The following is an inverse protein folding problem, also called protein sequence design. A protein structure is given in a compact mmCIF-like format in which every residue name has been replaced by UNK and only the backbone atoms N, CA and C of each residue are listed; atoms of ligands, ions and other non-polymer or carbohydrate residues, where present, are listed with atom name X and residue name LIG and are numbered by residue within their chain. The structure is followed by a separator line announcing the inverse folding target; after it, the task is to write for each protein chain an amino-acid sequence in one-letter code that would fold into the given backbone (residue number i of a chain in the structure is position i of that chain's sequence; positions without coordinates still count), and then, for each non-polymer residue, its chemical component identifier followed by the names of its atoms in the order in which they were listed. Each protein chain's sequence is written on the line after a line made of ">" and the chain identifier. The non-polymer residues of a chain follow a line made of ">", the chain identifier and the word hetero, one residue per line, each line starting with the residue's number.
data_IF_645084053353
#
_entry.id   IF_645084053353
#
_cell.length_a   1.000
_cell.length_b   1.000
_cell.length_c   1.000
_cell.angle_alpha   90.00
_cell.angle_beta   90.00
_cell.angle_gamma   90.00
#
_symmetry.space_group_name_H-M   'P 1'
#
loop_
_entity.id
_entity.type
_entity.pdbx_description
1 polymer ?
#
# COMPACT_ATOMS: atom_id res chain seq x y z
N UNK A 1 -36.88 47.55 -45.31
CA UNK A 1 -36.35 47.20 -44.32
C UNK A 1 -36.46 45.94 -43.35
N UNK A 2 -34.96 45.40 -43.21
CA UNK A 2 -35.57 44.17 -42.51
C UNK A 2 -34.20 43.75 -41.49
N UNK A 3 -33.91 44.12 -40.54
CA UNK A 3 -33.26 44.06 -38.91
C UNK A 3 -33.20 42.25 -39.04
N UNK A 4 -32.37 42.08 -38.97
CA UNK A 4 -31.97 40.36 -38.77
C UNK A 4 -31.12 40.50 -37.43
N UNK A 5 -31.73 39.92 -36.69
CA UNK A 5 -31.06 39.75 -35.41
C UNK A 5 -29.99 38.88 -35.18
N UNK A 6 -28.67 39.52 -34.79
CA UNK A 6 -27.55 39.06 -34.57
C UNK A 6 -27.49 38.34 -33.37
N UNK A 7 -27.72 37.21 -32.93
CA UNK A 7 -27.91 36.31 -31.93
C UNK A 7 -26.38 36.28 -31.33
N UNK A 8 -25.17 36.80 -30.67
CA UNK A 8 -24.06 36.61 -30.46
C UNK A 8 -24.25 34.96 -29.02
N UNK A 9 -24.33 33.71 -29.62
CA UNK A 9 -23.92 32.66 -28.69
C UNK A 9 -22.76 33.32 -27.48
N UNK A 10 -23.12 33.34 -26.64
CA UNK A 10 -21.69 33.09 -25.34
C UNK A 10 -21.10 31.65 -25.06
N UNK A 11 -20.12 31.59 -25.61
CA UNK A 11 -19.25 30.06 -25.55
C UNK A 11 -18.76 30.28 -24.04
N UNK A 12 -19.51 29.50 -23.05
CA UNK A 12 -18.83 29.64 -21.65
C UNK A 12 -17.75 28.42 -21.92
N UNK A 13 -16.44 29.02 -21.42
CA UNK A 13 -15.47 27.31 -21.72
C UNK A 13 -16.25 26.66 -20.87
N UNK A 14 -16.23 25.30 -21.01
CA UNK A 14 -15.84 23.87 -20.14
C UNK A 14 -14.91 24.40 -19.52
N UNK A 15 -14.28 24.40 -18.20
CA UNK A 15 -13.69 24.26 -17.91
C UNK A 15 -13.33 22.54 -17.37
N UNK A 16 -12.30 21.97 -18.40
CA UNK A 16 -12.28 20.49 -18.34
C UNK A 16 -11.36 20.57 -17.03
N UNK A 17 -11.83 19.66 -15.98
CA UNK A 17 -11.30 19.22 -14.99
C UNK A 17 -10.12 18.55 -15.42
N UNK A 18 -9.36 18.91 -15.08
CA UNK A 18 -7.51 17.63 -15.55
C UNK A 18 -7.66 16.95 -14.40
N UNK A 19 -7.88 15.94 -14.96
CA UNK A 19 -7.44 14.70 -13.78
C UNK A 19 -6.01 14.74 -13.02
N UNK A 20 -5.96 14.35 -11.77
CA UNK A 20 -4.70 14.66 -11.06
C UNK A 20 -3.93 13.58 -12.14
N UNK A 21 -2.73 13.33 -12.76
CA UNK A 21 -2.36 12.49 -13.09
C UNK A 21 -1.48 11.28 -11.92
N UNK A 22 -1.37 10.21 -11.77
CA UNK A 22 -1.51 9.13 -10.84
C UNK A 22 0.25 9.25 -11.05
N UNK A 23 0.36 8.98 -9.45
CA UNK A 23 1.78 9.21 -9.32
C UNK A 23 2.47 7.94 -9.34
N UNK A 24 3.67 7.78 -10.40
CA UNK A 24 4.69 6.57 -10.58
C UNK A 24 5.48 6.26 -10.00
N UNK A 25 6.09 5.52 -9.28
CA UNK A 25 7.83 4.75 -8.88
C UNK A 25 8.22 3.36 -9.34
N UNK A 26 8.59 3.57 -10.17
CA UNK A 26 9.21 2.62 -11.17
C UNK A 26 11.07 2.11 -10.27
N UNK A 27 11.06 0.40 -10.33
CA UNK A 27 11.94 -0.38 -10.06
C UNK A 27 13.71 0.29 -10.95
N UNK A 28 14.30 0.17 -10.06
CA UNK A 28 15.88 0.59 -10.93
C UNK A 28 15.69 0.16 -12.71
N UNK A 29 15.21 -1.12 -12.72
CA UNK A 29 15.41 -1.80 -14.47
C UNK A 29 13.93 -1.55 -14.92
N UNK A 30 12.79 -0.82 -14.20
CA UNK A 30 11.89 -0.56 -14.70
C UNK A 30 10.85 -1.64 -14.55
N UNK A 31 11.03 -2.89 -14.17
CA UNK A 31 10.32 -4.31 -13.91
C UNK A 31 9.22 -4.04 -13.02
N UNK A 32 9.45 -3.34 -11.92
CA UNK A 32 8.33 -3.29 -10.64
C UNK A 32 7.91 -1.72 -11.31
N UNK A 33 6.55 -1.27 -11.21
CA UNK A 33 5.93 0.00 -11.26
C UNK A 33 4.70 -0.24 -10.05
N UNK A 34 5.05 0.76 -9.09
CA UNK A 34 3.76 1.15 -8.16
C UNK A 34 3.40 2.43 -8.94
N UNK A 35 1.86 2.27 -9.00
CA UNK A 35 0.64 3.19 -9.57
C UNK A 35 0.16 3.78 -8.52
N UNK A 36 0.11 5.07 -7.78
CA UNK A 36 -0.75 6.02 -6.98
C UNK A 36 -1.22 6.45 -6.61
N UNK A 37 -2.56 6.95 -6.85
CA UNK A 37 -4.04 7.31 -6.73
C UNK A 37 -4.42 7.68 -5.67
N UNK A 38 -5.42 8.59 -6.12
CA UNK A 38 -6.85 9.32 -4.90
C UNK A 38 -8.55 8.59 -5.59
N UNK A 39 -8.99 8.17 -4.73
CA UNK A 39 -10.36 7.52 -5.09
C UNK A 39 -11.23 9.42 -4.79
N UNK A 40 -12.30 9.58 -4.93
CA UNK A 40 -12.79 10.62 -5.22
C UNK A 40 -13.89 11.19 -3.53
N UNK A 41 -13.23 10.10 -2.94
CA UNK A 41 -13.74 10.20 -1.73
C UNK A 41 -12.30 10.78 -0.94
N UNK A 42 -10.82 11.25 -1.58
CA UNK A 42 -9.83 11.02 -0.75
C UNK A 42 -8.93 10.42 -0.19
N UNK A 43 -9.45 8.72 -0.49
CA UNK A 43 -8.79 7.88 -0.24
C UNK A 43 -7.39 7.65 -1.00
N UNK A 44 -5.90 7.60 -0.32
CA UNK A 44 -5.06 7.30 -1.17
C UNK A 44 -5.04 5.32 -1.63
N UNK A 45 -5.01 5.03 -2.62
CA UNK A 45 -4.51 3.78 -3.70
C UNK A 45 -3.74 3.40 -3.84
N UNK A 46 -2.80 2.33 -3.88
CA UNK A 46 -1.76 1.57 -4.54
C UNK A 46 -2.35 0.84 -5.69
N UNK A 47 -1.28 0.72 -7.17
CA UNK A 47 -1.13 -0.70 -7.77
C UNK A 47 -0.28 -0.99 -7.70
N UNK A 48 0.56 -2.62 -8.00
CA UNK A 48 1.45 -2.86 -8.15
C UNK A 48 1.27 -4.10 -9.42
N UNK A 49 2.04 -3.61 -10.68
CA UNK A 49 2.76 -4.13 -11.96
C UNK A 49 3.93 -4.61 -12.02
N UNK A 50 4.53 -6.31 -12.59
CA UNK A 50 5.77 -6.62 -12.46
C UNK A 50 5.62 -6.94 -13.80
N UNK A 51 6.36 -6.19 -15.20
CA UNK A 51 6.34 -6.19 -16.32
C UNK A 51 5.08 -5.61 -16.71
N UNK A 52 4.60 -6.83 -17.74
CA UNK A 52 2.99 -6.38 -18.14
C UNK A 52 1.93 -7.17 -17.12
N UNK A 53 2.57 -7.85 -16.07
CA UNK A 53 1.11 -8.22 -15.27
C UNK A 53 0.88 -7.59 -14.25
N UNK A 54 -0.58 -7.15 -13.67
CA UNK A 54 -1.17 -6.73 -12.55
C UNK A 54 -0.77 -7.41 -11.40
N UNK A 55 -0.15 -7.71 -10.43
CA UNK A 55 0.50 -8.05 -9.08
C UNK A 55 -0.82 -7.85 -8.30
N UNK A 56 -0.93 -6.85 -8.15
CA UNK A 56 -1.57 -6.18 -7.00
C UNK A 56 -2.90 -4.89 -7.80
N UNK A 57 -3.90 -5.14 -7.79
CA UNK A 57 -5.23 -4.15 -7.67
C UNK A 57 -4.99 -2.90 -7.49
N UNK A 58 -5.86 -1.49 -7.55
CA UNK A 58 -5.87 -0.71 -6.50
C UNK A 58 -6.22 -1.25 -5.20
N UNK A 59 -5.44 -0.96 -4.26
CA UNK A 59 -5.79 -0.98 -2.87
C UNK A 59 -5.15 -0.10 -1.83
N UNK A 60 -6.08 0.10 -0.89
CA UNK A 60 -6.11 1.04 -0.33
C UNK A 60 -4.94 1.22 0.87
N UNK A 61 -4.62 2.45 0.99
CA UNK A 61 -3.57 3.05 2.01
C UNK A 61 -4.50 4.09 3.33
N UNK A 62 -3.75 3.95 4.63
CA UNK A 62 -4.11 5.23 5.66
C UNK A 62 -4.05 4.28 7.14
N UNK A 63 -4.38 5.11 7.77
CA UNK A 63 -4.42 4.61 9.45
C UNK A 63 -5.46 5.01 10.06
N UNK A 64 -6.16 4.99 10.85
CA UNK A 64 -6.94 5.34 11.97
C UNK A 64 -6.28 5.62 12.80
N UNK A 65 -6.42 6.58 13.61
CA UNK A 65 -5.61 6.80 14.75
C UNK A 65 -7.22 6.98 15.86
N UNK A 66 -6.57 7.32 17.37
CA UNK A 66 -7.70 7.55 18.06
C UNK A 66 -8.20 9.16 18.29
N UNK A 67 -7.02 10.05 17.61
CA UNK A 67 -7.51 11.74 17.11
C UNK A 67 -8.28 11.88 16.36
N UNK A 68 -7.87 11.17 15.32
CA UNK A 68 -8.01 11.23 13.49
C UNK A 68 -8.23 9.92 12.75
N UNK A 69 -9.24 9.80 11.87
CA UNK A 69 -9.33 9.51 10.51
C UNK A 69 -8.08 9.50 9.05
N UNK A 70 -7.13 8.57 8.58
CA UNK A 70 -6.47 9.19 8.16
C UNK A 70 -6.52 7.81 6.51
N UNK A 71 -7.79 7.56 6.87
CA UNK A 71 -8.09 6.71 5.75
C UNK A 71 -8.89 7.45 4.44
N UNK A 72 -9.60 8.22 4.72
CA UNK A 72 -10.14 9.07 3.67
C UNK A 72 -10.03 10.69 3.93
N UNK A 73 -10.93 11.26 2.35
CA UNK A 73 -10.98 12.08 3.13
C UNK A 73 -9.74 13.16 2.71
N UNK A 74 -8.60 12.51 2.71
CA UNK A 74 -7.23 12.99 2.23
C UNK A 74 -7.01 14.02 0.77
N UNK A 75 -6.11 14.28 0.88
CA UNK A 75 -5.20 15.43 -0.56
C UNK A 75 -3.61 14.84 -0.36
N UNK A 76 -3.03 14.25 -1.52
CA UNK A 76 -2.19 14.60 -1.71
C UNK A 76 -1.78 16.03 -2.01
N UNK A 77 -1.05 16.11 -0.94
CA UNK A 77 -0.15 17.68 -0.68
C UNK A 77 1.32 17.96 -1.31
N UNK A 78 1.62 16.42 -1.23
CA UNK A 78 2.98 16.65 -2.34
C UNK A 78 3.46 15.46 -2.61
N UNK A 79 4.11 15.19 -3.45
CA UNK A 79 5.20 14.04 -3.68
C UNK A 79 6.26 14.41 -4.02
N UNK A 80 7.41 13.95 -3.30
CA UNK A 80 8.83 14.29 -3.24
C UNK A 80 9.12 13.63 -4.58
N UNK A 81 10.50 14.30 -5.21
CA UNK A 81 11.07 13.89 -6.27
C UNK A 81 11.58 12.21 -5.51
N UNK A 82 11.66 11.45 -6.69
CA UNK A 82 11.78 10.12 -6.76
C UNK A 82 13.74 9.89 -6.35
N UNK A 83 13.99 9.20 -5.60
CA UNK A 83 15.48 9.50 -5.38
C UNK A 83 16.15 8.11 -5.82
N UNK A 84 17.12 7.50 -6.16
CA UNK A 84 17.75 5.76 -5.62
C UNK A 84 18.09 6.13 -4.04
N UNK A 85 18.24 4.93 -3.92
CA UNK A 85 18.80 4.18 -2.64
C UNK A 85 19.83 2.86 -3.02
N UNK A 86 20.79 3.09 -2.86
CA UNK A 86 21.92 1.99 -2.93
C UNK A 86 22.93 1.73 -1.38
N UNK A 87 22.51 0.48 -0.89
CA UNK A 87 23.49 0.00 0.16
C UNK A 87 23.98 -1.16 0.09
N UNK A 88 25.50 -1.72 0.61
CA UNK A 88 25.69 -2.70 0.47
C UNK A 88 26.11 -3.00 1.84
N UNK A 89 26.14 -4.11 2.20
CA UNK A 89 25.95 -4.56 3.02
C UNK A 89 26.25 -6.06 3.96
N UNK A 90 26.83 -6.78 4.77
CA UNK A 90 27.34 -7.80 5.38
C UNK A 90 26.03 -8.35 6.46
N UNK A 91 25.79 -9.77 6.43
CA UNK A 91 24.91 -10.08 7.73
C UNK A 91 25.70 -11.35 8.17
N UNK A 92 25.84 -10.96 9.41
CA UNK A 92 26.38 -12.16 10.17
C UNK A 92 25.82 -13.54 9.79
N UNK A 93 24.28 -14.08 9.93
CA UNK A 93 23.13 -14.49 9.92
C UNK A 93 21.97 -14.27 8.73
N UNK A 94 22.01 -14.99 7.60
CA UNK A 94 21.28 -15.24 6.81
C UNK A 94 21.66 -16.09 5.88
N UNK A 95 20.77 -16.09 4.49
CA UNK A 95 20.83 -16.93 3.20
C UNK A 95 22.08 -16.21 2.47
N UNK A 96 22.45 -15.25 2.70
CA UNK A 96 23.36 -14.62 1.90
C UNK A 96 24.47 -13.24 3.25
N UNK A 97 25.55 -13.44 2.96
CA UNK A 97 25.94 -12.78 3.71
C UNK A 97 26.63 -11.82 3.59
N UNK A 98 26.94 -11.14 1.49
CA UNK A 98 27.15 -10.36 1.32
C UNK A 98 26.35 -9.41 0.43
N UNK A 99 25.11 -8.67 0.71
CA UNK A 99 24.28 -8.19 0.20
C UNK A 99 24.15 -6.50 -0.33
N UNK A 100 23.53 -6.43 -1.65
CA UNK A 100 23.56 -5.43 -2.37
C UNK A 100 22.19 -4.75 -2.92
N UNK A 101 21.86 -4.04 -1.97
CA UNK A 101 20.24 -3.28 -2.32
C UNK A 101 20.64 -2.06 -3.40
N UNK A 102 19.25 -2.26 -4.08
CA UNK A 102 18.67 -1.09 -4.72
C UNK A 102 17.81 -1.13 -5.51
N UNK A 103 17.33 0.43 -4.98
CA UNK A 103 16.29 0.54 -5.05
C UNK A 103 15.92 1.92 -5.51
N UNK A 104 14.58 2.20 -5.83
CA UNK A 104 13.90 4.00 -6.16
C UNK A 104 13.07 4.40 -5.05
N UNK A 105 13.39 5.00 -4.05
CA UNK A 105 12.43 5.72 -3.19
C UNK A 105 11.98 6.97 -2.78
N UNK A 106 10.47 7.13 -3.07
CA UNK A 106 9.71 8.27 -3.17
C UNK A 106 9.06 8.56 -1.94
N UNK A 107 9.21 9.70 -1.51
CA UNK A 107 7.72 9.93 -0.46
C UNK A 107 6.40 10.67 -0.98
N UNK A 108 5.41 10.41 -0.58
CA UNK A 108 4.01 10.94 -0.74
C UNK A 108 3.65 11.29 0.70
N UNK A 109 3.05 12.52 0.75
CA UNK A 109 2.68 13.87 1.25
C UNK A 109 1.06 13.21 1.70
N UNK A 110 0.03 13.22 2.35
CA UNK A 110 -1.26 13.32 2.66
C UNK A 110 -1.54 13.97 3.55
N UNK A 111 -2.28 15.32 3.21
CA UNK A 111 -2.78 15.97 4.33
C UNK A 111 -4.16 15.51 4.61
N UNK A 112 -4.82 15.95 5.67
CA UNK A 112 -6.31 15.81 5.99
C UNK A 112 -6.64 16.93 6.71
N UNK A 113 -7.74 17.05 7.46
CA UNK A 113 -8.33 18.36 8.04
C UNK A 113 -7.36 19.05 8.95
N UNK A 114 -7.76 20.53 9.08
CA UNK A 114 -6.45 21.32 9.77
C UNK A 114 -6.58 20.40 11.63
N UNK A 115 -5.74 20.64 12.28
CA UNK A 115 -5.31 19.71 13.25
C UNK A 115 -4.89 17.89 13.42
N UNK A 116 -5.03 17.76 12.29
CA UNK A 116 -4.61 16.17 12.24
C UNK A 116 -2.86 16.09 12.14
N UNK A 117 -2.49 14.83 11.92
CA UNK A 117 -1.28 14.66 11.49
C UNK A 117 -1.27 14.33 10.22
N UNK A 118 -0.01 14.80 9.32
CA UNK A 118 0.26 14.64 8.26
C UNK A 118 1.00 13.20 8.17
N UNK A 119 0.51 12.18 6.96
CA UNK A 119 0.31 11.11 7.02
C UNK A 119 1.10 11.06 5.71
N UNK A 120 2.60 10.79 5.95
CA UNK A 120 3.55 10.13 4.83
C UNK A 120 3.42 8.52 4.40
N UNK A 121 3.42 8.01 3.46
CA UNK A 121 3.90 7.10 2.87
C UNK A 121 5.18 7.34 1.55
N UNK A 122 6.08 6.49 2.98
CA UNK A 122 7.33 6.11 2.01
C UNK A 122 7.65 4.84 1.45
N UNK A 123 7.79 4.77 0.18
CA UNK A 123 7.40 3.72 -1.13
C UNK A 123 9.35 3.48 -1.34
N UNK A 124 9.56 2.26 -1.40
CA UNK A 124 11.01 1.98 -2.26
C UNK A 124 10.66 0.73 -2.75
N UNK A 125 11.18 0.62 -4.33
CA UNK A 125 10.62 -0.19 -4.90
C UNK A 125 12.05 -0.58 -5.91
N UNK A 126 12.22 -1.97 -5.06
CA UNK A 126 13.27 -2.57 -5.57
C UNK A 126 13.16 -3.56 -7.40
N UNK A 127 14.08 -4.07 -7.95
CA UNK A 127 13.69 -4.77 -9.26
C UNK A 127 12.89 -6.10 -8.75
N UNK A 128 12.60 -6.24 -7.48
CA UNK A 128 11.74 -7.87 -7.43
C UNK A 128 10.84 -7.43 -5.90
N UNK A 129 10.99 -6.45 -5.48
CA UNK A 129 10.10 -6.00 -4.58
C UNK A 129 9.30 -4.67 -4.03
N UNK A 130 8.32 -4.12 -3.23
CA UNK A 130 8.04 -3.21 -3.13
C UNK A 130 7.74 -3.22 -1.40
N UNK A 131 8.33 -2.08 -0.92
CA UNK A 131 8.35 -1.83 0.26
C UNK A 131 7.55 -0.72 0.59
N UNK A 132 6.73 -0.32 1.71
CA UNK A 132 6.41 0.91 2.36
C UNK A 132 6.12 0.87 3.70
N UNK A 133 6.41 2.10 4.03
CA UNK A 133 5.58 2.62 5.75
C UNK A 133 4.93 3.59 5.54
N UNK A 134 4.20 3.97 6.78
CA UNK A 134 3.89 5.16 7.28
C UNK A 134 4.65 5.81 8.02
N UNK A 135 4.48 7.23 7.92
CA UNK A 135 5.22 8.47 8.50
C UNK A 135 4.14 9.25 9.02
N UNK A 136 3.70 9.52 10.40
CA UNK A 136 2.93 10.39 11.23
C UNK A 136 3.84 11.54 11.18
N UNK A 137 3.51 12.55 10.57
CA UNK A 137 4.16 13.98 10.66
C UNK A 137 3.74 15.09 11.18
N UNK A 138 3.97 15.59 11.87
CA UNK A 138 3.73 16.77 12.63
C UNK A 138 4.43 16.95 13.75
N UNK A 139 4.19 18.28 14.89
CA UNK A 139 5.19 18.53 16.35
C UNK A 139 3.54 17.75 16.51
N UNK A 140 4.00 16.42 17.82
CA UNK A 140 3.57 16.10 19.00
C UNK A 140 4.14 15.37 19.75
N UNK A 141 3.94 15.87 20.83
CA UNK A 141 4.74 14.98 21.68
C UNK A 141 4.03 13.91 22.72
N UNK A 142 2.85 13.83 22.27
CA UNK A 142 1.99 12.91 22.52
C UNK A 142 2.01 11.49 21.88
N UNK A 143 1.68 10.43 22.03
CA UNK A 143 1.86 8.96 22.01
C UNK A 143 0.30 8.75 21.00
N UNK A 144 0.59 8.64 19.63
CA UNK A 144 -0.18 8.52 18.81
C UNK A 144 -0.46 6.94 18.71
N UNK A 145 -1.99 6.85 19.00
CA UNK A 145 -2.40 5.33 18.85
C UNK A 145 -3.24 5.32 17.47
N UNK A 146 -2.38 3.90 17.19
CA UNK A 146 -3.19 3.52 15.99
C UNK A 146 -4.60 2.83 16.74
N UNK A 147 -5.93 2.62 15.70
CA UNK A 147 -6.82 1.81 16.24
C UNK A 147 -7.00 1.15 15.06
N UNK A 148 -7.26 1.32 13.88
CA UNK A 148 -6.72 0.45 12.51
C UNK A 148 -6.00 0.94 11.40
N UNK A 149 -5.69 -0.06 10.83
CA UNK A 149 -4.72 -0.05 9.65
C UNK A 149 -5.96 0.03 8.36
N UNK A 150 -5.79 0.99 7.33
CA UNK A 150 -6.99 0.52 6.12
C UNK A 150 -6.09 -0.20 5.00
N UNK A 151 -4.95 -0.46 5.27
CA UNK A 151 -4.15 -0.95 4.16
C UNK A 151 -4.64 -2.28 3.43
N UNK A 152 -4.77 -2.31 2.35
CA UNK A 152 -5.45 -3.41 1.61
C UNK A 152 -4.29 -4.11 0.68
N UNK A 153 -4.95 -5.78 0.53
CA UNK A 153 -3.70 -6.04 -0.82
C UNK A 153 -4.84 -6.80 -1.65
N UNK A 154 -5.32 -6.24 -2.81
CA UNK A 154 -6.46 -6.98 -3.47
C UNK A 154 -5.67 -7.52 -4.72
N UNK A 155 -5.56 -8.79 -4.34
CA UNK A 155 -4.94 -9.52 -5.02
C UNK A 155 -5.66 -9.64 -6.52
N UNK A 156 -5.41 -10.17 -7.86
CA UNK A 156 -6.37 -10.40 -8.96
C UNK A 156 -7.36 -11.83 -8.84
N UNK A 157 -8.46 -11.81 -9.06
CA UNK A 157 -9.17 -12.55 -8.39
C UNK A 157 -8.90 -14.53 -8.81
N UNK A 158 -8.21 -14.54 -9.97
CA UNK A 158 -7.73 -15.70 -9.92
C UNK A 158 -6.42 -16.17 -9.43
N UNK A 159 -6.00 -14.78 -8.50
CA UNK A 159 -4.56 -15.62 -7.27
C UNK A 159 -4.83 -16.71 -6.47
N UNK A 160 -3.74 -17.76 -6.33
CA UNK A 160 -3.88 -18.65 -5.27
C UNK A 160 -3.16 -18.75 -4.38
N UNK A 161 -3.42 -18.76 -3.13
CA UNK A 161 -2.69 -18.59 -1.72
C UNK A 161 -1.81 -19.69 -1.35
N UNK A 162 -0.90 -19.89 -0.70
CA UNK A 162 -0.47 -20.87 -0.01
C UNK A 162 -0.19 -20.14 1.47
N UNK A 163 -1.10 -20.22 2.19
CA UNK A 163 -1.94 -19.73 3.61
C UNK A 163 -1.93 -20.46 4.56
N UNK A 164 -1.40 -19.82 6.06
CA UNK A 164 -1.75 -21.04 6.99
C UNK A 164 -2.49 -19.89 7.53
N UNK A 165 -3.65 -20.17 8.54
CA UNK A 165 -4.64 -19.73 9.40
C UNK A 165 -4.06 -18.94 10.60
N UNK A 166 -4.48 -17.98 11.02
CA UNK A 166 -4.60 -17.09 12.06
C UNK A 166 -5.54 -18.25 12.97
N UNK A 167 -4.55 -18.55 14.22
CA UNK A 167 -5.02 -19.35 15.51
C UNK A 167 -6.05 -18.48 16.20
N UNK A 168 -7.05 -18.97 16.77
CA UNK A 168 -8.02 -18.17 17.48
C UNK A 168 -6.98 -17.92 19.10
N UNK A 169 -7.23 -17.09 19.83
CA UNK A 169 -6.24 -16.63 21.45
C UNK A 169 -6.92 -17.30 22.25
N UNK A 170 -6.31 -17.69 22.96
CA UNK A 170 -6.41 -18.05 24.20
C UNK A 170 -7.15 -19.92 23.94
N UNK A 171 -6.23 -20.64 23.10
CA UNK A 171 -6.72 -22.05 22.78
C UNK A 171 -5.32 -22.69 22.35
N UNK A 172 -5.48 -24.09 22.00
CA UNK A 172 -4.24 -24.79 21.65
C UNK A 172 -3.84 -25.11 23.30
N UNK A 173 -2.63 -26.20 23.42
CA UNK A 173 -1.94 -26.64 24.85
C UNK A 173 -2.03 -25.07 25.71
N UNK A 174 -2.61 -25.76 26.60
CA UNK A 174 -2.16 -24.17 27.47
C UNK A 174 -2.62 -22.81 27.27
N UNK A 175 -3.37 -23.09 26.55
CA UNK A 175 -4.12 -21.79 25.70
C UNK A 175 -3.11 -20.95 25.27
N UNK A 176 -2.20 -21.47 24.82
CA UNK A 176 -0.58 -20.65 24.33
C UNK A 176 -0.83 -20.29 22.97
N UNK A 177 -2.04 -20.56 21.97
CA UNK A 177 -2.15 -19.93 20.98
C UNK A 177 -2.49 -18.67 20.89
N UNK A 178 -2.20 -17.41 19.85
CA UNK A 178 -1.59 -17.75 18.88
C UNK A 178 0.20 -18.25 18.77
N UNK A 179 0.49 -19.37 18.42
CA UNK A 179 1.84 -19.73 18.34
C UNK A 179 2.45 -20.17 16.43
N UNK A 180 1.99 -18.98 15.47
CA UNK A 180 2.22 -19.87 14.51
C UNK A 180 2.34 -20.79 13.79
N UNK A 181 2.45 -21.93 14.29
CA UNK A 181 2.11 -23.18 14.38
C UNK A 181 0.96 -23.71 13.06
N UNK A 182 -0.10 -23.05 12.34
CA UNK A 182 -1.15 -23.95 11.66
C UNK A 182 -0.71 -24.14 10.58
N UNK A 183 -1.06 -25.64 10.05
CA UNK A 183 -0.56 -25.95 8.73
C UNK A 183 -0.97 -25.11 7.70
N UNK A 184 0.00 -24.97 6.50
CA UNK A 184 -0.03 -24.23 5.02
C UNK A 184 -1.20 -25.21 4.01
N UNK A 185 -2.34 -24.09 4.03
CA UNK A 185 -3.33 -24.60 2.65
C UNK A 185 -2.49 -24.49 1.51
N UNK A 186 -2.85 -24.94 0.39
CA UNK A 186 -2.41 -24.91 -0.96
C UNK A 186 -3.42 -24.04 -1.89
N UNK A 187 -3.54 -23.67 -3.06
CA UNK A 187 -4.51 -23.41 -3.99
C UNK A 187 -5.63 -22.81 -3.86
N UNK A 188 -5.06 -21.72 -1.89
CA UNK A 188 -6.13 -21.31 -1.77
C UNK A 188 -6.78 -19.85 -2.32
N UNK A 189 -8.30 -19.64 -2.89
CA UNK A 189 -8.52 -18.65 -3.80
C UNK A 189 -8.36 -17.32 -3.05
N UNK A 190 -8.00 -15.76 -4.02
CA UNK A 190 -8.24 -14.79 -3.27
C UNK A 190 -8.82 -14.70 -2.80
N UNK A 191 -9.37 -13.77 -1.41
CA UNK A 191 -10.10 -13.61 -1.10
C UNK A 191 -11.09 -14.52 -0.15
N UNK A 192 -10.76 -15.74 0.05
CA UNK A 192 -11.29 -16.85 0.84
C UNK A 192 -11.21 -16.72 2.03
N UNK A 193 -11.97 -16.60 3.00
CA UNK A 193 -11.83 -16.31 4.36
C UNK A 193 -11.55 -17.60 5.12
N UNK A 194 -10.08 -17.05 6.15
CA UNK A 194 -9.58 -18.35 7.02
C UNK A 194 -10.94 -19.29 7.51
N UNK A 195 -10.59 -20.62 7.51
CA UNK A 195 -11.29 -21.67 8.17
C UNK A 195 -11.35 -21.37 9.53
N UNK A 196 -10.28 -21.01 10.10
CA UNK A 196 -10.46 -20.48 12.03
C UNK A 196 -11.16 -19.14 12.12
N UNK A 197 -11.13 -18.26 10.90
CA UNK A 197 -12.28 -17.15 11.07
C UNK A 197 -11.45 -16.19 11.72
N UNK A 198 -10.14 -16.05 11.75
CA UNK A 198 -9.23 -15.20 12.19
C UNK A 198 -8.07 -14.62 11.33
N UNK A 199 -8.42 -14.49 10.21
CA UNK A 199 -7.23 -14.65 9.03
C UNK A 199 -6.78 -14.90 8.87
N UNK A 200 -5.58 -14.94 7.69
CA UNK A 200 -4.28 -15.34 7.18
C UNK A 200 -2.70 -14.67 8.09
N UNK A 201 -2.26 -15.52 8.76
CA UNK A 201 -0.96 -15.12 9.08
C UNK A 201 -0.03 -15.03 8.23
N UNK A 202 0.99 -13.81 8.27
CA UNK A 202 2.00 -13.19 7.54
C UNK A 202 3.14 -14.71 7.63
N UNK A 203 4.07 -15.11 6.48
CA UNK A 203 4.22 -14.40 5.24
C UNK A 203 2.71 -15.58 4.77
N UNK A 204 2.43 -14.46 3.63
CA UNK A 204 1.56 -15.20 3.05
C UNK A 204 1.32 -14.94 1.02
N UNK A 205 1.99 -16.11 0.71
CA UNK A 205 2.72 -16.39 -0.62
C UNK A 205 1.30 -16.83 -1.60
N UNK A 206 1.60 -15.84 -3.06
CA UNK A 206 0.56 -15.92 -3.74
C UNK A 206 1.15 -16.64 -4.88
N UNK A 207 0.03 -17.50 -6.04
CA UNK A 207 0.70 -17.12 -7.57
C UNK A 207 0.10 -16.29 -8.17
N UNK A 208 0.24 -15.59 -9.35
CA UNK A 208 -1.02 -14.40 -9.94
C UNK A 208 -0.13 -14.69 -11.63
N UNK A 209 -0.82 -15.21 -12.11
CA UNK A 209 -0.66 -15.15 -13.66
C UNK A 209 0.88 -15.82 -14.18
N UNK A 210 1.14 -16.90 -13.59
CA UNK A 210 2.53 -17.03 -14.02
C UNK A 210 3.83 -16.41 -12.96
N UNK A 211 3.35 -15.06 -12.15
CA UNK A 211 4.32 -14.73 -11.38
C UNK A 211 4.17 -15.40 -9.76
N UNK A 212 4.71 -14.33 -8.81
CA UNK A 212 4.88 -15.08 -7.18
C UNK A 212 4.57 -13.71 -6.62
N UNK A 213 3.92 -13.53 -6.03
CA UNK A 213 4.14 -12.23 -5.30
C UNK A 213 3.92 -13.08 -3.71
N UNK A 214 5.35 -12.35 -2.59
CA UNK A 214 5.25 -12.90 -0.87
C UNK A 214 4.69 -11.88 -0.19
N UNK A 215 3.42 -11.99 0.22
CA UNK A 215 3.25 -10.45 1.34
C UNK A 215 3.60 -10.56 2.74
N UNK A 216 4.28 -9.93 3.24
CA UNK A 216 5.05 -9.64 4.93
C UNK A 216 5.19 -8.21 5.22
N UNK A 217 5.74 -8.47 6.52
CA UNK A 217 6.00 -7.33 7.04
C UNK A 217 7.29 -7.38 7.48
N UNK A 218 8.33 -5.93 7.72
CA UNK A 218 9.61 -6.05 8.41
C UNK A 218 9.58 -4.92 9.03
N UNK A 219 10.72 -4.70 9.86
CA UNK A 219 11.12 -3.93 10.73
C UNK A 219 10.15 -3.66 12.19
N UNK A 220 9.24 -4.60 12.58
CA UNK A 220 8.79 -4.62 13.56
C UNK A 220 9.32 -4.53 14.84
N UNK A 221 9.06 -3.00 15.40
CA UNK A 221 10.23 -3.15 17.13
C UNK A 221 8.64 -2.18 17.91
N UNK A 222 9.54 -2.27 19.50
CA UNK A 222 8.25 -1.07 20.16
C UNK A 222 7.75 -0.17 19.92
N UNK A 223 8.08 0.47 18.92
CA UNK A 223 7.08 1.77 18.37
C UNK A 223 6.34 1.47 17.42
N UNK A 224 5.94 -0.12 17.17
CA UNK A 224 4.46 -0.09 16.62
C UNK A 224 3.66 -0.10 17.48
#
# INVERSE_FOLDING_TARGET
>A
MRFLPLFCLLALPLAAAQAAQPIRISSPDGAVLVTVDMTALGQPTYAVRYRQAELLRPSHLGLRLASADLTQGLRLSKADPQTAVADDYQLATDKRANCRYRANRRVLHFASKAGAPLLSVVFQVSNDGVAFQYVLEGPSTEVQRITAEGTTFHLPAQAKGWLHPHAKAQTGFAHTQPSYEEYYQRGVAAGTPSPLGFGWSFPALFEVGGHWVLLTEAGMGRSY
#
